data_IF_676301614393
#
_entry.id   IF_676301614393
#
_cell.length_a   1.000
_cell.length_b   1.000
_cell.length_c   1.000
_cell.angle_alpha   90.00
_cell.angle_beta   90.00
_cell.angle_gamma   90.00
#
_symmetry.space_group_name_H-M   'P 1'
#
loop_
_entity.id
_entity.type
_entity.pdbx_description
1 polymer ?
#
# COMPACT_ATOMS: atom_id res chain seq x y z
N UNK A 1 -9.70 13.18 -7.76
CA UNK A 1 -11.43 12.70 -6.74
C UNK A 1 -10.76 12.34 -5.92
N UNK A 2 -11.46 12.89 -4.68
CA UNK A 2 -11.69 12.87 -3.61
C UNK A 2 -12.20 11.18 -3.13
N UNK A 3 -11.29 10.30 -2.75
CA UNK A 3 -11.47 8.83 -2.62
C UNK A 3 -12.58 8.73 -1.17
N UNK A 4 -12.53 9.59 -0.53
CA UNK A 4 -13.86 9.72 0.79
C UNK A 4 -14.97 9.95 0.36
N UNK A 5 -15.53 10.83 -0.99
CA UNK A 5 -16.29 11.18 -1.40
C UNK A 5 -17.02 10.50 -2.62
N UNK A 6 -15.50 9.48 -3.31
CA UNK A 6 -16.24 8.30 -4.24
C UNK A 6 -16.96 6.91 -3.69
N UNK A 7 -16.01 7.26 -2.26
CA UNK A 7 -16.68 5.82 -1.26
C UNK A 7 -18.39 6.77 -1.16
N UNK A 8 -18.29 7.33 -0.41
CA UNK A 8 -20.08 7.82 0.25
C UNK A 8 -20.92 7.42 -0.86
N UNK A 9 -20.35 8.23 -2.38
CA UNK A 9 -21.21 8.24 -3.66
C UNK A 9 -21.65 6.83 -4.06
N UNK A 10 -20.80 5.87 -3.51
CA UNK A 10 -21.31 4.47 -3.55
C UNK A 10 -21.63 3.77 -2.83
N UNK A 11 -22.14 4.35 -1.69
CA UNK A 11 -22.66 3.71 -0.45
C UNK A 11 -22.09 2.97 0.85
N UNK A 12 -20.47 3.16 0.66
CA UNK A 12 -19.41 2.59 1.36
C UNK A 12 -19.35 3.80 2.56
N UNK A 13 -18.81 2.80 3.65
CA UNK A 13 -18.66 3.38 5.30
C UNK A 13 -16.67 3.97 5.11
N UNK A 14 -16.99 5.75 4.91
CA UNK A 14 -15.56 5.68 5.30
C UNK A 14 -14.12 5.82 6.70
N UNK A 15 -13.90 5.42 7.40
CA UNK A 15 -13.79 5.42 8.82
C UNK A 15 -12.67 5.80 8.93
N UNK A 16 -12.54 6.91 9.69
CA UNK A 16 -10.57 7.63 10.38
C UNK A 16 -9.91 6.43 10.20
N UNK A 17 -8.47 5.99 10.19
CA UNK A 17 -7.92 5.12 10.74
C UNK A 17 -7.08 5.02 12.10
N UNK A 18 -7.27 6.48 12.52
CA UNK A 18 -7.09 6.65 13.64
C UNK A 18 -8.10 6.29 15.01
N UNK A 19 -9.05 5.88 14.57
CA UNK A 19 -10.20 5.45 15.36
C UNK A 19 -10.16 4.35 15.71
N UNK A 20 -9.26 2.91 15.03
CA UNK A 20 -9.25 1.63 14.61
C UNK A 20 -7.81 1.20 15.42
N UNK A 21 -7.99 -0.18 15.95
CA UNK A 21 -6.68 -0.47 15.92
C UNK A 21 -6.22 -1.33 15.38
N UNK A 22 -7.30 -2.07 14.45
CA UNK A 22 -7.07 -3.42 13.74
C UNK A 22 -7.42 -3.52 12.68
N UNK A 23 -7.40 -3.75 11.25
CA UNK A 23 -7.89 -4.10 9.62
C UNK A 23 -7.77 -5.73 9.69
N UNK A 24 -8.87 -5.91 8.90
CA UNK A 24 -9.22 -7.59 8.68
C UNK A 24 -7.94 -7.59 7.20
N UNK A 25 -8.23 -6.95 6.14
CA UNK A 25 -7.41 -6.77 5.47
C UNK A 25 -7.23 -5.52 4.90
N UNK A 26 -5.87 -5.32 4.46
CA UNK A 26 -5.52 -4.11 4.06
C UNK A 26 -4.80 -4.55 2.42
N UNK A 27 -5.59 -3.40 0.92
CA UNK A 27 -5.46 -4.03 -0.44
C UNK A 27 -4.43 -2.99 -0.54
N UNK A 28 -3.41 -3.20 -1.32
CA UNK A 28 -2.74 -2.03 -1.94
C UNK A 28 -2.04 -2.39 -3.55
N UNK A 29 -0.94 -1.39 -3.72
CA UNK A 29 -0.11 -2.21 -5.20
C UNK A 29 1.26 -1.93 -4.61
N UNK A 30 2.00 -2.54 -5.51
CA UNK A 30 3.54 -2.10 -5.35
C UNK A 30 4.20 -1.71 -6.60
N UNK A 31 5.11 -1.48 -6.84
CA UNK A 31 5.94 -0.79 -7.72
C UNK A 31 6.50 -2.47 -8.52
N UNK A 32 7.41 -3.28 -7.73
CA UNK A 32 7.67 -4.46 -7.38
C UNK A 32 8.22 -5.54 -6.55
N UNK A 33 7.72 -6.52 -7.01
CA UNK A 33 7.72 -7.78 -5.83
C UNK A 33 8.12 -9.16 -6.00
N UNK A 34 9.16 -9.75 -5.42
CA UNK A 34 10.08 -10.74 -5.76
C UNK A 34 9.40 -11.73 -4.94
N UNK A 35 9.34 -13.28 -5.50
CA UNK A 35 9.22 -14.30 -5.07
C UNK A 35 8.61 -14.76 -3.26
N UNK A 36 9.70 -13.79 -2.96
CA UNK A 36 9.53 -13.84 -1.13
C UNK A 36 8.56 -13.01 -0.42
N UNK A 37 7.79 -12.28 -1.57
CA UNK A 37 7.00 -11.10 -0.88
C UNK A 37 7.80 -9.81 -0.64
N UNK A 38 9.41 -9.60 -0.75
CA UNK A 38 9.75 -8.71 -0.25
C UNK A 38 8.77 -7.47 -1.68
N UNK A 39 8.78 -6.13 -1.56
CA UNK A 39 7.77 -5.47 -2.03
C UNK A 39 8.81 -3.86 -2.02
N UNK A 40 8.49 -3.36 -3.03
CA UNK A 40 9.11 -1.84 -3.20
C UNK A 40 7.58 -1.23 -3.62
N UNK A 41 7.68 -0.33 -2.65
CA UNK A 41 6.30 0.71 -3.22
C UNK A 41 6.97 2.10 -3.08
N UNK A 42 6.08 2.75 -3.50
CA UNK A 42 5.55 4.05 -3.42
C UNK A 42 6.67 5.27 -4.86
N UNK A 43 6.67 4.68 -5.44
CA UNK A 43 7.26 5.68 -6.53
C UNK A 43 6.96 7.12 -6.47
N UNK A 44 5.79 7.69 -5.95
CA UNK A 44 5.74 9.12 -5.34
C UNK A 44 6.12 8.91 -4.00
N UNK A 45 6.93 8.47 -3.04
CA UNK A 45 7.49 8.61 -2.20
C UNK A 45 6.63 9.18 -0.90
N UNK A 46 5.64 8.49 -1.01
CA UNK A 46 4.39 9.04 0.46
C UNK A 46 3.83 6.80 0.84
N UNK A 47 4.29 6.54 1.50
CA UNK A 47 4.71 5.54 2.13
C UNK A 47 4.14 5.09 3.53
N UNK A 48 4.86 5.58 4.43
CA UNK A 48 4.45 6.07 6.31
C UNK A 48 3.53 5.63 6.02
N UNK A 49 1.95 6.10 5.87
CA UNK A 49 0.54 5.98 6.03
C UNK A 49 0.68 4.60 5.48
N UNK A 50 1.13 4.18 4.43
CA UNK A 50 0.74 2.81 3.79
C UNK A 50 1.24 1.79 4.91
N UNK A 51 2.40 1.87 5.05
CA UNK A 51 3.38 1.11 6.28
C UNK A 51 2.08 0.71 7.56
N UNK A 52 2.06 1.69 7.87
CA UNK A 52 1.21 2.08 9.47
C UNK A 52 -0.64 1.20 9.15
N UNK A 53 -0.93 1.07 7.90
CA UNK A 53 -1.87 0.30 8.03
C UNK A 53 -1.56 -1.05 7.28
N UNK A 54 -0.59 -1.37 6.94
CA UNK A 54 -0.38 -2.49 6.54
C UNK A 54 0.02 -3.65 7.77
N UNK A 55 0.83 -2.65 8.91
CA UNK A 55 0.92 -3.24 10.34
C UNK A 55 0.17 -3.45 10.83
N UNK A 56 -1.21 -2.97 10.71
CA UNK A 56 -2.72 -3.03 11.44
C UNK A 56 -3.14 -3.46 10.47
N UNK A 57 -3.28 -4.55 9.73
CA UNK A 57 -3.62 -5.77 9.06
C UNK A 57 -3.38 -6.51 9.52
N UNK A 58 -4.62 -7.97 9.79
CA UNK A 58 -4.15 -9.17 9.98
C UNK A 58 -3.77 -9.92 8.57
N UNK A 59 -4.25 -9.41 7.52
CA UNK A 59 -3.75 -9.90 6.37
C UNK A 59 -3.00 -8.88 5.08
N UNK A 60 -2.09 -8.51 4.83
CA UNK A 60 -1.73 -7.59 3.52
C UNK A 60 -2.08 -7.91 2.23
N UNK A 61 -2.20 -7.54 1.62
CA UNK A 61 -2.88 -8.52 0.22
C UNK A 61 -2.20 -7.36 -1.04
N UNK A 62 -1.66 -7.89 -1.87
CA UNK A 62 -0.89 -6.90 -2.75
C UNK A 62 -1.30 -7.38 -3.85
N UNK A 63 -1.83 -6.48 -5.05
CA UNK A 63 -2.75 -6.84 -6.30
C UNK A 63 -1.69 -5.93 -6.96
N UNK A 64 -1.18 -6.84 -7.77
CA UNK A 64 -0.12 -6.48 -9.01
C UNK A 64 0.25 -7.62 -10.13
N UNK A 65 0.36 -6.93 -11.12
CA UNK A 65 0.51 -7.46 -12.87
C UNK A 65 2.08 -8.27 -12.52
N UNK A 66 1.66 -9.40 -13.71
CA UNK A 66 3.00 -9.60 -13.82
C UNK A 66 3.91 -9.13 -14.30
N UNK A 67 4.09 -7.80 -14.81
CA UNK A 67 5.29 -7.20 -14.86
C UNK A 67 6.11 -6.37 -13.70
N UNK A 68 5.20 -6.84 -12.38
CA UNK A 68 5.48 -5.96 -11.27
C UNK A 68 6.81 -7.50 -10.26
N UNK A 69 6.27 -8.33 -11.13
CA UNK A 69 7.22 -9.46 -10.34
C UNK A 69 8.61 -9.76 -10.78
N UNK A 70 9.51 -9.70 -9.93
CA UNK A 70 10.87 -9.33 -10.00
C UNK A 70 11.64 -10.72 -9.82
N UNK A 71 13.30 -11.05 -9.83
CA UNK A 71 13.93 -11.73 -9.47
C UNK A 71 14.67 -11.14 -8.15
N UNK A 72 14.82 -9.94 -8.61
CA UNK A 72 15.56 -8.94 -7.30
C UNK A 72 15.26 -7.50 -7.31
N UNK A 73 14.60 -6.90 -6.09
CA UNK A 73 14.12 -5.29 -6.19
C UNK A 73 14.96 -4.70 -6.48
N UNK A 74 14.75 -3.29 -7.04
CA UNK A 74 15.80 -2.12 -7.43
C UNK A 74 16.29 -2.53 -8.53
N UNK A 75 15.78 -3.28 -9.52
CA UNK A 75 16.42 -3.40 -11.08
C UNK A 75 15.62 -2.47 -11.87
N UNK A 76 14.65 -1.83 -11.36
CA UNK A 76 14.22 -1.07 -12.47
C UNK A 76 13.81 0.28 -11.67
N UNK A 77 13.70 0.16 -10.33
CA UNK A 77 13.17 1.44 -9.57
C UNK A 77 14.66 1.39 -8.47
N UNK A 78 14.64 2.84 -8.08
CA UNK A 78 15.68 3.37 -7.80
C UNK A 78 14.70 3.52 -5.93
N UNK A 79 15.37 3.03 -4.79
CA UNK A 79 14.76 3.28 -3.22
C UNK A 79 14.09 4.22 -3.08
N UNK A 80 13.32 4.52 -3.10
CA UNK A 80 12.33 5.60 -1.96
C UNK A 80 12.18 5.69 -0.26
N UNK A 81 12.63 6.92 -0.21
CA UNK A 81 12.62 7.05 1.24
C UNK A 81 11.49 8.16 1.50
N UNK A 82 10.89 8.21 2.50
CA UNK A 82 9.98 9.29 3.37
C UNK A 82 10.33 9.25 4.23
N UNK A 83 11.07 10.80 4.48
CA UNK A 83 11.35 11.73 5.90
C UNK A 83 10.08 12.22 6.35
N UNK A 84 9.74 11.75 7.35
CA UNK A 84 9.21 13.28 8.19
C UNK A 84 9.81 13.84 9.13
N UNK A 85 9.32 15.26 8.81
CA UNK A 85 9.89 16.28 9.45
C UNK A 85 9.99 16.69 11.14
#
# INVERSE_FOLDING_TARGET
>A
MDTKILLQENGLICIDNSTIATLDYYFDSCDQVDIHLNAFKSGGGVHTGEKIMANMAKQFILLVDGAKMVDKLTTKYPLCVEIIP
#
